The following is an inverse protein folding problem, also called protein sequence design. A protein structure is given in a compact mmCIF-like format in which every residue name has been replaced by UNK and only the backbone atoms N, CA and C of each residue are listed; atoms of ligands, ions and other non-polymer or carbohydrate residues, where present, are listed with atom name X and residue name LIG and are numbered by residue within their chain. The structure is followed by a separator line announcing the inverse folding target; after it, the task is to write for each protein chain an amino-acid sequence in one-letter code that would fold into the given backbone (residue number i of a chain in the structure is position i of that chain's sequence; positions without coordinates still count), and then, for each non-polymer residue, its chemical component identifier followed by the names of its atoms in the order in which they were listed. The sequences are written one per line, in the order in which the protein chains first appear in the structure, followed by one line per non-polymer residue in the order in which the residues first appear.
data_IF_221854647336
#
_entry.id   IF_221854647336
#
_cell.length_a   1.000
_cell.length_b   1.000
_cell.length_c   1.000
_cell.angle_alpha   90.00
_cell.angle_beta   90.00
_cell.angle_gamma   90.00
#
_symmetry.space_group_name_H-M   'P 1'
#
loop_
_entity.id
_entity.type
_entity.pdbx_description
1 polymer ?
#
# COMPACT_ATOMS: atom_id res chain seq x y z
N UNK A 1 33.52 -3.53 -12.34
CA UNK A 1 32.52 -4.76 -13.20
C UNK A 1 30.95 -3.46 -12.65
N UNK A 2 30.11 -3.51 -13.30
CA UNK A 2 28.91 -2.98 -12.28
C UNK A 2 28.34 -4.25 -11.45
N UNK A 3 27.70 -3.25 -10.59
CA UNK A 3 27.03 -4.19 -9.64
C UNK A 3 25.59 -4.80 -9.86
N UNK A 4 25.89 -5.98 -9.29
CA UNK A 4 24.90 -7.53 -9.23
C UNK A 4 23.54 -6.90 -8.88
N UNK A 5 22.42 -6.67 -9.21
CA UNK A 5 20.97 -6.75 -8.70
C UNK A 5 20.37 -7.95 -8.53
N UNK A 6 19.70 -7.57 -7.18
CA UNK A 6 19.02 -8.72 -7.22
C UNK A 6 17.22 -8.13 -7.50
N UNK A 7 16.58 -8.47 -8.42
CA UNK A 7 14.65 -8.20 -8.13
C UNK A 7 14.05 -9.51 -7.54
N UNK A 8 13.68 -9.27 -6.81
CA UNK A 8 13.26 -9.92 -5.94
C UNK A 8 11.98 -9.89 -5.79
N UNK A 9 11.04 -11.10 -5.80
CA UNK A 9 9.30 -11.12 -6.65
C UNK A 9 9.60 -12.14 -6.55
N UNK A 10 8.03 -12.51 -6.59
CA UNK A 10 6.98 -14.15 -6.84
C UNK A 10 6.43 -14.09 -5.22
N UNK A 11 7.49 -14.92 -4.12
CA UNK A 11 6.95 -15.26 -3.00
C UNK A 11 5.70 -16.10 -2.99
N UNK A 12 5.13 -15.89 -1.70
CA UNK A 12 4.30 -17.50 -1.31
C UNK A 12 2.61 -16.30 -0.66
N UNK A 13 2.94 -15.29 -1.27
CA UNK A 13 1.32 -14.42 -0.68
C UNK A 13 0.49 -14.78 -1.75
N UNK A 14 -1.04 -13.99 -1.30
CA UNK A 14 -1.80 -14.18 -1.84
C UNK A 14 -1.58 -13.34 -3.07
N UNK A 15 -0.62 -11.92 -3.21
CA UNK A 15 -0.43 -11.01 -4.23
C UNK A 15 0.44 -11.56 -5.45
N UNK A 16 0.92 -13.01 -5.36
CA UNK A 16 2.24 -13.59 -5.97
C UNK A 16 2.00 -13.56 -7.76
N UNK A 17 1.23 -13.13 -8.43
CA UNK A 17 0.55 -13.00 -9.45
C UNK A 17 0.81 -11.45 -10.07
N UNK A 18 0.71 -10.64 -8.88
CA UNK A 18 0.75 -9.25 -9.03
C UNK A 18 2.39 -8.98 -8.89
N UNK A 19 2.94 -9.48 -8.28
CA UNK A 19 4.57 -9.12 -8.10
C UNK A 19 5.54 -10.43 -8.80
N UNK A 20 5.07 -11.26 -10.09
CA UNK A 20 5.25 -11.75 -10.72
C UNK A 20 5.40 -10.87 -11.82
N UNK A 21 4.30 -10.18 -12.11
CA UNK A 21 4.33 -8.87 -13.44
C UNK A 21 5.19 -7.99 -12.92
N UNK A 22 4.83 -7.25 -11.57
CA UNK A 22 5.81 -6.49 -11.15
C UNK A 22 7.16 -6.35 -11.38
N UNK A 23 7.71 -7.91 -11.00
CA UNK A 23 9.13 -8.11 -11.42
C UNK A 23 9.44 -8.33 -12.21
N UNK A 24 8.83 -8.53 -13.51
CA UNK A 24 9.07 -8.71 -14.77
C UNK A 24 9.14 -7.33 -15.69
N UNK A 25 8.18 -6.43 -15.06
CA UNK A 25 8.53 -5.50 -15.27
C UNK A 25 9.42 -4.21 -14.98
N UNK A 26 9.71 -4.60 -13.93
CA UNK A 26 10.90 -3.65 -13.03
C UNK A 26 12.23 -4.57 -14.00
N UNK A 27 11.95 -5.96 -13.81
CA UNK A 27 13.86 -6.64 -14.38
C UNK A 27 14.10 -5.69 -15.71
N UNK A 28 12.79 -5.84 -16.61
CA UNK A 28 13.08 -5.44 -17.87
C UNK A 28 13.45 -3.87 -17.83
N UNK A 29 12.82 -2.68 -16.82
CA UNK A 29 12.99 -1.80 -16.46
C UNK A 29 14.46 -1.17 -16.95
N UNK A 30 14.83 -1.69 -15.07
CA UNK A 30 16.10 -2.13 -14.97
C UNK A 30 17.14 -2.31 -15.83
N UNK A 31 17.11 -3.49 -16.50
CA UNK A 31 17.75 -3.76 -17.68
C UNK A 31 17.94 -2.75 -19.03
N UNK A 32 17.11 -2.26 -19.25
CA UNK A 32 17.12 -1.03 -20.45
C UNK A 32 17.39 0.62 -19.89
N UNK A 33 17.55 0.57 -18.45
CA UNK A 33 18.47 1.74 -18.02
C UNK A 33 19.73 1.22 -17.49
N UNK A 34 20.49 0.18 -18.25
CA UNK A 34 22.00 -0.75 -18.43
C UNK A 34 22.25 -1.03 -16.78
N UNK A 35 21.52 -1.56 -15.87
CA UNK A 35 21.78 -1.86 -15.10
C UNK A 35 21.97 -3.55 -15.13
N UNK A 36 22.99 -3.97 -14.10
CA UNK A 36 23.14 -5.99 -14.33
C UNK A 36 22.25 -6.17 -13.57
N UNK A 37 20.84 -6.13 -13.69
CA UNK A 37 19.40 -7.13 -13.08
C UNK A 37 19.28 -8.46 -13.33
N UNK A 38 19.17 -9.17 -12.16
CA UNK A 38 18.88 -10.99 -12.36
C UNK A 38 17.46 -11.05 -11.60
N UNK A 39 16.56 -12.02 -11.77
CA UNK A 39 15.66 -11.90 -11.07
C UNK A 39 15.73 -13.68 -10.24
N UNK A 40 14.60 -13.24 -9.06
CA UNK A 40 14.96 -13.51 -7.91
C UNK A 40 13.71 -13.86 -7.36
N UNK A 41 12.67 -15.28 -7.89
CA UNK A 41 11.73 -15.97 -7.46
C UNK A 41 12.21 -16.63 -5.47
N UNK A 42 11.22 -15.63 -4.58
CA UNK A 42 12.22 -15.71 -3.08
C UNK A 42 11.26 -16.85 -2.94
N UNK A 43 10.46 -17.53 -3.09
CA UNK A 43 9.44 -18.90 -3.12
C UNK A 43 10.90 -20.00 -3.50
N UNK A 44 11.84 -19.82 -4.43
CA UNK A 44 12.54 -20.85 -5.21
C UNK A 44 13.99 -20.66 -4.50
N UNK A 45 14.33 -19.00 -4.31
CA UNK A 45 15.99 -18.77 -4.12
C UNK A 45 15.49 -18.79 -2.16
N UNK A 46 16.52 -19.04 -1.96
CA UNK A 46 16.72 -19.19 -0.64
C UNK A 46 17.69 -17.19 -0.39
N UNK A 47 17.18 -16.45 0.03
CA UNK A 47 17.37 -14.85 0.01
C UNK A 47 18.73 -14.94 0.94
N UNK A 48 18.34 -15.47 1.82
CA UNK A 48 19.57 -15.76 2.76
C UNK A 48 20.96 -15.55 2.20
N UNK A 49 21.08 -16.56 1.07
CA UNK A 49 22.34 -16.63 0.46
C UNK A 49 22.54 -15.58 -1.29
N UNK A 50 21.96 -14.06 -0.78
CA UNK A 50 22.07 -13.55 -1.84
C UNK A 50 23.21 -12.96 -1.81
N UNK A 51 23.94 -12.26 -0.77
CA UNK A 51 25.09 -12.11 -0.43
C UNK A 51 26.51 -12.96 -0.91
N UNK A 52 26.28 -14.25 -0.80
CA UNK A 52 27.08 -15.23 -1.02
C UNK A 52 27.24 -15.76 -2.77
N UNK A 53 25.56 -15.02 -3.57
CA UNK A 53 25.73 -15.77 -4.85
C UNK A 53 25.73 -14.02 -5.60
N UNK A 54 26.55 -13.09 -5.02
CA UNK A 54 27.66 -12.11 -5.26
C UNK A 54 26.33 -10.97 -5.19
N UNK A 55 25.21 -10.57 -5.06
CA UNK A 55 24.61 -9.19 -5.07
C UNK A 55 24.79 -8.47 -4.00
N UNK A 56 24.88 -7.15 -4.68
CA UNK A 56 25.44 -6.02 -3.85
C UNK A 56 24.32 -5.61 -3.20
N UNK A 57 22.78 -5.20 -4.10
CA UNK A 57 21.81 -4.95 -3.71
C UNK A 57 20.84 -5.31 -4.30
N UNK A 58 19.34 -5.47 -3.64
CA UNK A 58 18.17 -5.88 -4.05
C UNK A 58 17.22 -4.61 -4.40
N UNK A 59 16.03 -5.32 -5.50
CA UNK A 59 14.69 -4.50 -5.62
C UNK A 59 13.90 -5.05 -5.32
N UNK A 60 12.86 -4.82 -3.85
CA UNK A 60 12.10 -5.41 -3.66
C UNK A 60 10.70 -5.27 -4.29
N UNK A 61 10.07 -6.14 -5.29
CA UNK A 61 9.05 -6.23 -6.44
C UNK A 61 8.29 -7.43 -5.58
N UNK A 62 8.02 -7.41 -4.11
CA UNK A 62 7.17 -8.69 -3.55
C UNK A 62 5.96 -7.54 -3.02
N UNK A 63 4.89 -8.25 -2.96
CA UNK A 63 3.73 -7.53 -2.10
C UNK A 63 2.67 -8.54 -1.08
N UNK A 64 2.24 -7.91 -0.24
CA UNK A 64 1.56 -8.58 0.62
C UNK A 64 2.84 -9.25 1.78
N UNK A 65 2.19 -9.58 2.49
CA UNK A 65 3.20 -10.58 3.86
C UNK A 65 4.37 -11.48 3.33
N UNK A 66 5.23 -11.01 3.91
CA UNK A 66 6.30 -11.61 3.52
C UNK A 66 7.47 -11.00 2.96
N UNK A 67 6.96 -9.82 2.27
CA UNK A 67 7.41 -9.11 0.94
C UNK A 67 7.20 -6.89 1.68
N UNK A 68 6.29 -7.06 2.16
CA UNK A 68 6.33 -5.17 2.43
C UNK A 68 5.58 -5.35 4.18
N UNK A 69 6.20 -6.28 4.54
CA UNK A 69 5.63 -6.32 6.24
C UNK A 69 6.80 -6.22 7.10
N UNK A 70 7.47 -5.83 6.59
CA UNK A 70 9.17 -6.01 7.23
C UNK A 70 9.77 -6.78 7.62
N UNK A 71 9.46 -8.20 7.31
CA UNK A 71 10.08 -9.64 7.69
C UNK A 71 11.62 -9.59 6.71
N UNK A 72 11.31 -9.67 5.09
CA UNK A 72 12.17 -9.25 4.62
C UNK A 72 13.47 -8.10 4.68
N UNK A 73 12.82 -7.27 5.08
CA UNK A 73 13.63 -6.09 4.94
C UNK A 73 14.70 -6.86 5.98
N UNK A 74 14.05 -6.96 6.95
CA UNK A 74 15.00 -7.51 8.48
C UNK A 74 15.23 -8.43 8.10
N UNK A 75 15.59 -9.70 6.84
CA UNK A 75 16.55 -10.32 6.75
C UNK A 75 17.55 -9.96 6.00
N UNK A 76 16.94 -9.07 4.86
CA UNK A 76 18.25 -8.06 4.15
C UNK A 76 19.08 -7.24 5.27
N UNK A 77 18.21 -6.43 6.13
CA UNK A 77 19.49 -6.03 6.90
C UNK A 77 20.49 -7.13 7.74
N UNK A 78 19.95 -8.11 8.39
CA UNK A 78 20.46 -9.16 8.65
C UNK A 78 21.78 -9.50 8.05
N UNK A 79 22.11 -9.84 7.08
CA UNK A 79 22.83 -10.44 5.87
C UNK A 79 23.36 -9.13 5.25
N UNK A 80 23.17 -7.85 5.54
CA UNK A 80 23.78 -6.44 4.74
C UNK A 80 24.09 -6.98 3.25
N UNK A 81 22.77 -6.88 2.89
CA UNK A 81 22.07 -6.59 1.30
C UNK A 81 21.02 -5.06 1.23
N UNK A 82 21.89 -3.88 0.94
CA UNK A 82 20.96 -3.05 0.47
C UNK A 82 19.75 -3.04 -0.25
N UNK A 83 18.75 -2.57 -0.16
CA UNK A 83 17.27 -2.21 -0.61
C UNK A 83 16.72 -1.52 -0.74
N UNK A 84 15.49 -1.69 -1.95
CA UNK A 84 14.89 -0.33 -2.16
C UNK A 84 13.33 -0.34 -1.29
N UNK A 85 13.42 0.93 -0.66
CA UNK A 85 11.60 1.01 0.00
C UNK A 85 12.24 1.73 1.29
N UNK A 86 11.06 0.76 2.07
CA UNK A 86 10.94 1.33 3.78
C UNK A 86 11.86 0.58 4.47
N UNK A 87 12.20 0.50 5.90
CA UNK A 87 13.28 -0.17 6.35
C UNK A 87 11.53 -0.90 7.45
N UNK A 88 12.34 -1.65 8.49
CA UNK A 88 11.56 -3.00 8.81
C UNK A 88 10.12 -2.36 9.70
N UNK A 89 10.65 -1.46 10.84
CA UNK A 89 9.57 -0.96 11.33
C UNK A 89 8.51 0.03 10.44
N UNK A 90 9.07 1.13 9.62
CA UNK A 90 7.89 1.43 8.25
C UNK A 90 7.62 0.53 7.82
N UNK A 91 7.79 -0.52 7.10
CA UNK A 91 6.74 -1.78 6.73
C UNK A 91 6.15 -2.57 6.93
N UNK A 92 6.48 -2.65 8.76
CA UNK A 92 5.50 -3.39 9.36
C UNK A 92 4.33 -2.61 10.20
N UNK A 93 4.93 -0.72 10.26
CA UNK A 93 3.41 0.00 10.50
C UNK A 93 2.44 0.12 9.26
N UNK A 94 3.03 0.27 8.14
CA UNK A 94 2.30 0.38 6.50
C UNK A 94 1.50 -0.95 6.52
N UNK A 95 1.86 -1.45 6.62
CA UNK A 95 1.06 -3.18 6.35
C UNK A 95 -0.14 -3.27 7.68
N UNK A 96 0.00 -2.32 8.90
CA UNK A 96 -1.15 -2.33 9.62
C UNK A 96 -1.89 -1.52 9.60
N UNK A 97 -3.30 -1.48 8.89
CA UNK A 97 -4.21 -0.24 8.87
C UNK A 97 -4.55 0.02 10.23
N UNK A 98 -4.42 -0.48 11.73
CA UNK A 98 -4.40 0.03 12.60
C UNK A 98 -3.61 0.94 12.90
N UNK A 99 -2.69 0.13 12.81
CA UNK A 99 -1.38 0.83 14.04
C UNK A 99 -0.68 2.36 12.93
N UNK A 100 -1.03 2.38 11.44
CA UNK A 100 -1.15 3.29 10.86
C UNK A 100 -2.34 4.52 11.19
N UNK A 101 -3.30 4.26 11.60
CA UNK A 101 -4.42 5.06 11.79
C UNK A 101 -3.94 5.78 13.22
N UNK A 102 -3.81 4.65 14.26
CA UNK A 102 -3.45 5.19 15.25
C UNK A 102 -2.37 6.27 15.47
N UNK A 103 -0.69 5.99 14.78
CA UNK A 103 0.16 7.16 14.44
C UNK A 103 -0.49 7.91 13.83
N UNK A 104 -1.23 8.41 12.87
CA UNK A 104 -1.46 9.36 12.07
C UNK A 104 -2.30 10.15 13.01
N UNK A 105 -3.36 9.43 13.63
CA UNK A 105 -4.40 10.52 14.91
C UNK A 105 -3.54 11.00 16.03
N UNK A 106 -2.80 9.96 16.40
CA UNK A 106 -1.40 11.07 17.71
C UNK A 106 -0.83 11.88 16.60
N UNK A 107 -0.23 11.57 15.60
CA UNK A 107 0.50 13.06 14.93
C UNK A 107 -0.90 14.41 14.24
N UNK A 108 -2.01 14.27 14.94
CA UNK A 108 -3.02 15.04 14.19
C UNK A 108 -3.79 15.09 13.27
N UNK A 109 -3.34 13.82 12.29
CA UNK A 109 -3.42 13.72 10.65
C UNK A 109 -4.98 13.04 10.60
N UNK A 110 -5.78 13.47 9.69
CA UNK A 110 -7.03 13.17 9.31
C UNK A 110 -7.45 11.48 9.11
N UNK A 111 -8.04 10.80 9.66
CA UNK A 111 -8.07 9.70 9.62
C UNK A 111 -9.78 9.57 10.20
N UNK A 112 -10.58 8.41 9.35
CA UNK A 112 -12.03 8.01 9.19
C UNK A 112 -12.10 8.06 10.92
N UNK A 113 -13.67 8.25 10.96
CA UNK A 113 -13.45 7.52 12.18
C UNK A 113 -14.04 6.05 12.30
N UNK A 114 -13.20 5.36 13.26
CA UNK A 114 -13.10 3.62 13.48
C UNK A 114 -13.19 3.23 14.76
N UNK A 115 -13.60 1.79 14.67
CA UNK A 115 -13.41 0.88 16.20
C UNK A 115 -12.72 -0.15 15.20
N UNK A 116 -11.61 -0.71 16.37
CA UNK A 116 -11.30 -1.98 16.22
C UNK A 116 -11.69 -2.81 17.36
N UNK A 117 -11.54 -4.12 16.07
CA UNK A 117 -12.13 -4.87 17.41
C UNK A 117 -11.04 -6.53 17.03
N UNK A 118 -11.31 -7.57 18.24
CA UNK A 118 -10.37 -8.03 18.57
C UNK A 118 -10.97 -9.81 17.98
N UNK A 119 -10.15 -10.70 17.18
CA UNK A 119 -10.82 -11.87 17.37
C UNK A 119 -11.89 -12.37 18.87
N UNK A 120 -11.25 -12.56 19.73
CA UNK A 120 -11.50 -12.68 21.17
C UNK A 120 -12.89 -11.72 21.30
N UNK A 121 -13.06 -10.48 21.18
CA UNK A 121 -14.20 -10.09 21.54
C UNK A 121 -15.08 -10.25 20.24
N UNK A 122 -14.74 -10.58 19.23
CA UNK A 122 -16.20 -11.11 18.37
C UNK A 122 -16.37 -12.50 18.74
N UNK A 123 -15.48 -13.49 18.99
CA UNK A 123 -16.01 -14.50 19.62
C UNK A 123 -17.25 -14.79 20.92
N UNK A 124 -16.28 -14.00 21.61
CA UNK A 124 -17.33 -13.87 23.61
C UNK A 124 -18.70 -12.88 22.87
N UNK A 125 -18.87 -12.58 21.50
CA UNK A 125 -19.53 -11.48 21.19
C UNK A 125 -19.16 -10.08 22.14
N UNK A 126 -19.87 -9.51 21.03
CA UNK A 126 -19.67 -7.75 21.21
C UNK A 126 -20.41 -7.47 22.47
N UNK A 127 -19.21 -6.33 23.26
CA UNK A 127 -19.92 -5.99 24.21
C UNK A 127 -21.58 -4.94 23.86
N UNK A 128 -21.81 -4.28 24.73
CA UNK A 128 -23.11 -3.14 24.75
C UNK A 128 -22.07 -1.94 24.69
N UNK A 129 -21.05 -1.59 25.15
CA UNK A 129 -20.10 -0.03 24.80
C UNK A 129 -19.57 -0.79 23.28
N UNK A 130 -19.15 -1.70 22.36
CA UNK A 130 -18.51 -2.12 21.61
C UNK A 130 -19.59 -1.68 20.83
N UNK A 131 -20.66 -2.28 20.66
CA UNK A 131 -21.82 -1.62 19.53
C UNK A 131 -22.40 -0.43 20.08
N UNK A 132 -22.22 0.41 20.83
CA UNK A 132 -22.51 1.79 20.76
C UNK A 132 -21.61 2.45 20.23
N UNK A 133 -20.22 2.28 20.04
CA UNK A 133 -19.19 2.66 19.34
C UNK A 133 -19.55 2.47 18.04
N UNK A 134 -19.79 1.62 17.25
CA UNK A 134 -19.85 1.34 16.02
C UNK A 134 -20.97 1.58 15.68
N UNK A 135 -21.73 1.68 16.62
CA UNK A 135 -23.54 2.59 15.87
C UNK A 135 -23.31 3.91 15.78
N UNK A 136 -22.17 5.08 16.32
CA UNK A 136 -22.17 5.90 16.74
C UNK A 136 -20.97 6.47 14.91
N UNK A 137 -20.77 5.23 14.83
CA UNK A 137 -20.07 5.79 12.90
C UNK A 137 -20.77 5.92 12.48
N UNK A 138 -22.56 5.29 12.02
CA UNK A 138 -23.70 5.80 11.43
C UNK A 138 -23.21 4.91 9.98
N UNK A 139 -24.43 4.17 10.18
CA UNK A 139 -24.37 3.47 8.49
C UNK A 139 -24.11 4.48 7.21
N UNK A 140 -23.86 4.14 6.08
CA UNK A 140 -22.68 2.80 6.43
C UNK A 140 -21.18 2.73 6.82
N UNK A 141 -20.90 1.86 6.84
CA UNK A 141 -19.81 1.49 7.37
C UNK A 141 -18.84 0.63 6.17
N UNK A 142 -18.11 0.48 6.53
CA UNK A 142 -16.75 -0.29 5.78
C UNK A 142 -16.16 -1.15 6.76
N UNK A 143 -15.99 -2.40 6.68
CA UNK A 143 -15.40 -3.52 7.89
C UNK A 143 -14.05 -4.06 6.34
N UNK A 144 -13.33 -4.05 7.49
CA UNK A 144 -11.32 -3.91 6.42
C UNK A 144 -11.16 -4.96 7.61
N UNK A 145 -10.27 -5.90 7.20
CA UNK A 145 -8.94 -6.42 8.15
C UNK A 145 -7.96 -5.72 8.25
N UNK A 146 -7.33 -5.78 9.50
CA UNK A 146 -6.36 -4.83 9.77
C UNK A 146 -4.49 -4.88 8.46
N UNK A 147 -4.49 -6.28 8.83
CA UNK A 147 -3.71 -6.61 7.74
C UNK A 147 -3.51 -7.52 6.09
N UNK A 148 -4.60 -6.90 5.67
CA UNK A 148 -4.67 -7.16 4.02
C UNK A 148 -4.37 -6.25 3.15
N UNK A 149 -3.75 -6.66 2.48
CA UNK A 149 -4.06 -5.83 1.07
C UNK A 149 -5.27 -6.32 -0.02
N UNK A 150 -5.26 -5.51 -1.32
CA UNK A 150 -5.96 -5.91 -2.07
C UNK A 150 -7.62 -5.92 -2.16
N UNK A 151 -8.01 -5.43 -0.88
CA UNK A 151 -9.48 -5.10 -0.62
C UNK A 151 -9.88 -6.49 -0.61
N UNK A 152 -8.80 -7.49 0.26
CA UNK A 152 -9.12 -9.23 0.95
C UNK A 152 -10.31 -8.76 1.69
N UNK A 153 -11.36 -9.80 2.05
CA UNK A 153 -12.08 -9.85 3.40
C UNK A 153 -12.80 -8.13 3.71
N UNK A 154 -12.74 -7.30 2.62
CA UNK A 154 -13.50 -5.84 2.96
C UNK A 154 -14.45 -6.76 2.53
N UNK A 155 -15.73 -5.47 3.08
CA UNK A 155 -17.17 -5.18 3.27
C UNK A 155 -17.59 -4.33 3.80
N UNK A 156 -18.72 -3.61 2.74
CA UNK A 156 -19.17 -1.93 2.90
C UNK A 156 -20.65 -2.54 3.38
N UNK A 157 -21.19 -2.37 4.99
CA UNK A 157 -22.38 -2.51 5.50
C UNK A 157 -23.03 -1.53 5.72
N UNK A 158 -24.71 -0.93 4.89
CA UNK A 158 -25.65 -0.87 4.99
C UNK A 158 -26.93 -0.82 5.80
N UNK A 159 -27.11 -2.34 6.14
CA UNK A 159 -27.96 -2.43 6.98
C UNK A 159 -27.37 -3.11 8.22
N UNK A 160 -27.77 -2.80 9.58
CA UNK A 160 -26.86 -3.64 10.46
C UNK A 160 -27.35 -5.01 10.90
N UNK A 161 -28.32 -5.32 9.85
CA UNK A 161 -28.28 -6.97 10.04
C UNK A 161 -27.18 -7.08 9.39
N UNK A 162 -26.43 -6.81 8.30
CA UNK A 162 -25.24 -7.35 7.80
C UNK A 162 -23.89 -7.24 8.06
N UNK A 163 -23.63 -6.61 9.54
CA UNK A 163 -22.78 -6.34 10.16
C UNK A 163 -22.00 -7.42 11.07
N UNK A 164 -23.07 -8.99 11.48
CA UNK A 164 -21.91 -9.63 12.06
C UNK A 164 -21.43 -10.93 10.46
N UNK A 165 -22.01 -10.79 9.59
CA UNK A 165 -21.82 -11.83 8.39
C UNK A 165 -20.25 -11.09 8.10
N UNK A 166 -20.50 -9.43 7.61
CA UNK A 166 -19.21 -8.97 7.02
C UNK A 166 -18.38 -9.10 7.84
N UNK A 167 -18.29 -8.71 9.55
CA UNK A 167 -17.09 -9.27 10.59
C UNK A 167 -17.04 -10.77 10.51
N UNK A 168 -17.13 -11.50 10.86
CA UNK A 168 -17.63 -13.28 10.37
C UNK A 168 -16.47 -13.08 9.44
N UNK A 169 -16.78 -12.63 8.20
CA UNK A 169 -15.68 -12.60 6.88
C UNK A 169 -14.35 -11.67 6.93
N UNK A 170 -14.24 -10.69 7.74
CA UNK A 170 -12.86 -10.09 7.23
C UNK A 170 -11.79 -10.83 8.83
N UNK A 171 -12.74 -11.20 9.68
CA UNK A 171 -12.41 -12.47 10.94
C UNK A 171 -11.61 -13.27 10.18
N UNK A 172 -12.11 -14.18 9.10
CA UNK A 172 -11.20 -15.17 8.80
C UNK A 172 -9.68 -14.78 7.82
N UNK A 173 -9.53 -13.76 7.73
CA UNK A 173 -8.27 -13.16 6.98
C UNK A 173 -6.98 -12.49 8.32
N UNK A 174 -7.90 -11.72 9.30
CA UNK A 174 -7.42 -11.38 10.09
C UNK A 174 -7.60 -11.37 11.62
N UNK A 175 -7.09 -11.34 12.59
CA UNK A 175 -7.00 -11.35 14.38
C UNK A 175 -7.93 -10.25 14.68
N UNK A 176 -7.41 -8.90 14.07
CA UNK A 176 -7.89 -7.74 13.81
C UNK A 176 -8.77 -6.95 12.82
N UNK A 177 -9.74 -6.45 13.06
CA UNK A 177 -10.21 -6.06 12.07
C UNK A 177 -10.58 -4.02 12.49
N UNK A 178 -11.11 -3.65 11.75
CA UNK A 178 -11.28 -2.37 11.30
C UNK A 178 -12.72 -2.14 11.27
N UNK A 179 -13.56 -1.65 11.98
CA UNK A 179 -15.15 -0.68 11.63
C UNK A 179 -14.88 0.31 11.32
N UNK A 180 -14.80 0.59 9.63
CA UNK A 180 -14.64 2.50 9.71
C UNK A 180 -15.63 3.15 9.12
N UNK A 181 -16.12 4.62 9.21
CA UNK A 181 -17.43 4.67 8.75
C UNK A 181 -17.10 5.26 7.48
N UNK A 182 -18.06 4.82 6.55
CA UNK A 182 -18.13 4.63 5.09
C UNK A 182 -17.67 5.96 4.75
N UNK A 183 -16.83 6.68 3.27
CA UNK A 183 -16.21 8.14 3.06
C UNK A 183 -17.25 7.63 1.69
N UNK A 184 -17.62 8.49 1.07
CA UNK A 184 -18.57 8.86 0.26
C UNK A 184 -18.05 9.40 -1.31
N UNK A 185 -17.24 10.13 -0.92
CA UNK A 185 -16.29 10.88 -2.47
C UNK A 185 -15.31 9.99 -2.68
N UNK A 186 -14.88 10.94 -4.23
CA UNK A 186 -13.26 10.15 -4.49
C UNK A 186 -12.02 9.95 -4.15
N UNK A 187 -11.87 8.51 -4.20
CA UNK A 187 -10.21 8.14 -4.18
C UNK A 187 -9.20 8.91 -4.65
N UNK A 188 -7.93 8.91 -4.18
CA UNK A 188 -7.11 9.72 -4.47
C UNK A 188 -5.19 8.53 -4.14
N UNK A 189 -4.41 8.84 -4.88
CA UNK A 189 -3.34 7.83 -4.58
C UNK A 189 -2.19 9.27 -4.84
N UNK A 190 -1.28 9.08 -3.57
CA UNK A 190 -0.16 10.31 -4.16
C UNK A 190 1.23 9.61 -4.11
N UNK A 191 1.74 9.58 -4.96
CA UNK A 191 2.90 8.47 -5.13
C UNK A 191 4.80 9.58 -4.59
N UNK A 192 5.51 8.97 -3.77
CA UNK A 192 6.78 9.15 -3.13
C UNK A 192 7.65 8.75 -3.90
N UNK A 193 9.11 9.18 -4.69
CA UNK A 193 10.45 8.77 -5.32
C UNK A 193 11.43 9.66 -4.84
N UNK A 194 12.01 9.40 -3.52
CA UNK A 194 13.12 9.92 -2.61
C UNK A 194 12.28 11.20 -1.85
N UNK A 195 12.62 12.41 -2.36
CA UNK A 195 12.50 13.43 -1.76
C UNK A 195 11.11 14.16 -2.98
N UNK A 196 10.72 13.58 -3.58
CA UNK A 196 9.80 13.83 -5.04
C UNK A 196 8.36 13.69 -4.63
N UNK A 197 7.76 14.59 -4.51
CA UNK A 197 5.94 13.99 -4.25
C UNK A 197 5.49 13.84 -6.09
N UNK A 198 4.85 12.95 -6.26
CA UNK A 198 4.41 12.92 -7.93
C UNK A 198 3.58 13.47 -7.62
N UNK A 199 2.66 13.72 -9.08
CA UNK A 199 1.22 14.33 -9.20
C UNK A 199 0.37 13.36 -8.92
N UNK A 200 -0.15 13.90 -8.21
CA UNK A 200 -2.11 12.93 -7.06
C UNK A 200 -2.60 12.03 -8.69
N UNK A 201 -3.35 10.80 -8.00
CA UNK A 201 -4.27 10.70 -9.08
C UNK A 201 -5.81 10.09 -7.84
N UNK A 202 -6.67 10.64 -9.13
CA UNK A 202 -7.92 10.65 -8.93
C UNK A 202 -8.22 9.22 -9.51
N UNK A 203 -8.50 8.38 -8.65
CA UNK A 203 -9.31 7.18 -9.23
C UNK A 203 -10.77 6.97 -8.88
N UNK A 204 -11.16 6.98 -10.20
CA UNK A 204 -13.15 6.82 -10.51
C UNK A 204 -13.16 5.29 -11.14
N UNK A 205 -13.51 4.63 -9.63
CA UNK A 205 -13.67 2.91 -10.14
C UNK A 205 -15.19 2.74 -10.34
N UNK A 206 -15.56 1.84 -11.37
CA UNK A 206 -16.65 1.66 -12.07
C UNK A 206 -17.45 0.89 -11.07
N UNK A 207 -17.06 0.37 -10.25
CA UNK A 207 -18.06 -0.49 -8.82
C UNK A 207 -18.24 0.86 -7.86
N UNK A 208 -18.57 -0.36 -6.31
CA UNK A 208 -18.73 0.63 -5.41
C UNK A 208 -17.89 0.42 -4.44
N UNK A 209 -16.39 0.55 -4.78
CA UNK A 209 -15.02 0.84 -4.23
C UNK A 209 -14.31 -0.12 -5.07
N UNK A 210 -12.75 0.80 -5.01
CA UNK A 210 -11.46 0.17 -5.88
C UNK A 210 -10.79 -0.99 -5.36
N UNK A 211 -11.73 -2.28 -5.85
CA UNK A 211 -11.00 -3.39 -5.26
C UNK A 211 -9.95 -4.05 -6.22
N UNK A 212 -9.89 -5.44 -5.90
CA UNK A 212 -9.16 -6.01 -6.48
C UNK A 212 -8.93 -6.46 -8.53
N UNK A 213 -10.62 -6.65 -8.41
CA UNK A 213 -11.25 -6.49 -9.83
C UNK A 213 -10.72 -5.29 -10.75
N UNK A 214 -11.05 -3.72 -10.06
CA UNK A 214 -11.47 -2.71 -10.59
C UNK A 214 -9.20 -2.63 -10.22
N UNK A 215 -8.78 -2.73 -9.44
CA UNK A 215 -6.92 -2.69 -9.80
C UNK A 215 -6.42 -3.50 -10.47
N UNK A 216 -6.47 -4.68 -10.94
CA UNK A 216 -5.78 -5.39 -11.75
C UNK A 216 -6.67 -5.96 -13.36
N UNK A 217 -7.32 -5.90 -12.95
CA UNK A 217 -8.63 -6.65 -14.09
C UNK A 217 -9.62 -5.91 -15.03
N UNK A 218 -10.20 -5.06 -14.25
CA UNK A 218 -10.97 -4.29 -15.17
C UNK A 218 -10.06 -2.95 -16.09
N UNK A 219 -10.43 -2.75 -17.00
CA UNK A 219 -9.90 -1.59 -17.78
C UNK A 219 -11.25 -0.55 -17.90
N UNK A 220 -12.55 -0.35 -16.95
CA UNK A 220 -13.09 0.67 -16.64
C UNK A 220 -12.72 1.33 -15.83
N UNK A 221 -11.32 1.26 -15.06
CA UNK A 221 -11.65 2.25 -13.73
C UNK A 221 -10.70 3.21 -14.94
N UNK A 222 -10.86 4.58 -14.20
CA UNK A 222 -10.55 6.05 -14.79
C UNK A 222 -10.05 6.60 -13.97
N UNK A 223 -8.63 6.96 -14.40
CA UNK A 223 -7.62 7.81 -13.69
C UNK A 223 -7.28 9.14 -14.08
N UNK A 224 -7.29 10.04 -13.57
CA UNK A 224 -6.85 11.50 -13.81
C UNK A 224 -5.63 11.68 -12.82
N UNK A 225 -5.05 12.39 -13.66
CA UNK A 225 -3.53 12.92 -13.21
C UNK A 225 -3.37 13.84 -14.14
N UNK A 226 -2.76 15.42 -12.98
CA UNK A 226 -3.04 15.39 -11.75
C UNK A 226 -4.86 14.97 -11.25
N UNK A 227 -4.75 14.93 -9.69
CA UNK A 227 -6.47 14.29 -9.59
C UNK A 227 -6.97 15.56 -9.01
N UNK A 228 -6.19 16.93 -9.07
CA UNK A 228 -7.09 18.07 -8.99
C UNK A 228 -6.27 18.86 -10.12
N UNK A 229 -7.66 19.94 -10.73
CA UNK A 229 -7.21 21.27 -11.34
C UNK A 229 -6.39 22.30 -11.02
N UNK A 230 -7.23 22.39 -9.79
CA UNK A 230 -7.10 23.23 -8.58
C UNK A 230 -5.47 22.87 -7.89
N UNK A 231 -4.36 24.15 -8.57
CA UNK A 231 -3.34 23.94 -7.35
C UNK A 231 -3.18 23.78 -6.19
N UNK A 232 -3.77 24.27 -5.53
CA UNK A 232 -4.53 24.38 -4.03
C UNK A 232 -4.42 23.61 -3.12
N UNK A 233 -5.51 22.30 -4.32
CA UNK A 233 -6.30 21.17 -3.71
C UNK A 233 -5.10 20.40 -3.90
N UNK A 234 -4.09 20.28 -5.22
CA UNK A 234 -2.89 19.69 -5.21
C UNK A 234 -1.79 19.26 -4.20
N UNK A 235 -1.50 20.61 -4.04
CA UNK A 235 -0.70 20.97 -2.71
C UNK A 235 -1.04 20.69 -1.71
N UNK A 236 -2.40 20.26 -1.15
CA UNK A 236 -2.97 20.14 -0.25
C UNK A 236 -2.81 19.10 0.17
N UNK A 237 -3.17 17.88 -0.44
CA UNK A 237 -2.80 16.75 -0.50
C UNK A 237 -1.73 16.33 -0.31
N UNK A 238 -0.92 16.56 -1.47
CA UNK A 238 0.68 16.31 -1.35
C UNK A 238 1.41 16.68 -0.22
N UNK A 239 0.99 17.96 0.70
CA UNK A 239 1.83 18.21 1.98
C UNK A 239 0.87 17.10 3.15
N UNK A 240 -0.24 16.59 3.26
CA UNK A 240 -1.24 15.92 3.77
C UNK A 240 -0.10 14.69 3.60
N UNK A 241 0.08 14.10 2.30
CA UNK A 241 0.99 12.56 2.10
C UNK A 241 2.52 12.65 2.85
N UNK A 242 3.22 13.61 2.31
CA UNK A 242 4.23 13.66 3.06
C UNK A 242 4.39 13.76 4.65
N UNK A 243 3.49 14.34 5.36
CA UNK A 243 2.98 14.17 6.83
C UNK A 243 3.20 12.96 7.20
N UNK A 244 2.12 12.13 6.61
CA UNK A 244 1.58 10.97 6.64
C UNK A 244 2.78 9.72 6.56
N UNK A 245 3.64 10.28 5.64
CA UNK A 245 4.88 9.42 5.13
C UNK A 245 5.83 9.32 6.45
N UNK A 246 6.09 10.41 6.52
CA UNK A 246 7.21 11.32 7.67
C UNK A 246 6.54 10.04 9.24
N UNK A 247 5.48 10.45 9.63
CA UNK A 247 4.52 10.17 10.56
C UNK A 247 4.83 8.50 10.49
N UNK A 248 4.64 7.23 9.67
CA UNK A 248 5.15 5.95 9.59
C UNK A 248 6.72 5.88 9.59
N UNK A 249 7.85 6.98 9.22
CA UNK A 249 8.97 6.57 9.21
C UNK A 249 9.43 5.87 7.66
N UNK A 250 8.85 5.88 6.85
CA UNK A 250 9.09 5.41 5.27
C UNK A 250 9.89 6.22 4.48
N UNK A 251 10.54 5.42 3.90
CA UNK A 251 11.88 6.09 2.70
C UNK A 251 11.69 5.60 1.31
N UNK A 252 12.99 5.84 0.98
CA UNK A 252 12.55 5.46 -0.52
C UNK A 252 11.60 5.61 -1.54
N UNK A 253 10.78 4.85 -1.64
CA UNK A 253 9.44 4.94 -2.03
C UNK A 253 8.55 4.55 -1.98
N UNK A 254 7.15 4.42 -2.38
CA UNK A 254 5.88 4.25 -2.06
C UNK A 254 4.32 4.81 -2.50
N UNK A 255 3.42 5.08 -2.30
CA UNK A 255 2.43 5.49 -2.19
C UNK A 255 1.67 5.59 -0.97
N UNK A 256 0.62 6.70 -0.71
CA UNK A 256 -0.33 6.39 0.27
C UNK A 256 -1.81 7.03 -0.47
N UNK A 257 -2.50 6.34 0.00
CA UNK A 257 -3.99 6.16 -0.45
C UNK A 257 -5.03 7.33 0.62
N UNK A 258 -6.20 8.51 -0.49
CA UNK A 258 -6.33 8.99 0.53
C UNK A 258 -7.91 9.21 -0.19
N UNK A 259 -8.33 9.49 0.96
CA UNK A 259 -10.49 9.82 0.34
C UNK A 259 -10.35 10.79 0.99
N UNK A 260 -11.50 11.74 -0.02
CA UNK A 260 -12.31 12.72 0.20
C UNK A 260 -13.78 12.64 0.61
N UNK A 261 -14.02 13.11 1.60
CA UNK A 261 -15.08 12.88 2.40
C UNK A 261 -16.48 14.62 1.52
N UNK A 262 -18.02 13.64 1.56
CA UNK A 262 -18.78 15.06 1.19
C UNK A 262 -18.89 16.27 2.00
N UNK A 263 -17.68 16.45 2.88
CA UNK A 263 -17.06 17.87 3.64
C UNK A 263 -16.01 18.18 3.23
N UNK A 264 -15.62 18.08 1.66
CA UNK A 264 -14.09 18.18 1.67
C UNK A 264 -13.27 18.06 2.16
N UNK A 265 -13.25 17.06 3.20
CA UNK A 265 -11.93 17.13 3.85
C UNK A 265 -11.38 15.64 3.22
N UNK A 266 -10.06 15.85 3.54
CA UNK A 266 -9.14 14.86 2.96
C UNK A 266 -8.85 13.86 4.23
N UNK A 267 -9.03 12.30 3.86
CA UNK A 267 -9.02 11.25 5.13
C UNK A 267 -7.85 10.25 4.73
N UNK A 268 -6.61 10.43 5.30
CA UNK A 268 -5.73 8.95 4.69
C UNK A 268 -6.80 7.48 5.17
N UNK A 269 -6.13 6.97 4.26
CA UNK A 269 -6.29 5.12 4.20
C UNK A 269 -5.71 4.43 4.50
N UNK A 270 -4.56 4.08 3.66
CA UNK A 270 -3.24 3.25 3.96
C UNK A 270 -1.91 3.29 3.49
N UNK A 271 -1.00 3.35 3.62
CA UNK A 271 0.18 3.45 2.86
C UNK A 271 0.76 2.06 2.77
N UNK A 272 1.72 2.28 0.77
CA UNK A 272 2.00 1.21 0.32
C UNK A 272 3.38 1.04 0.41
N UNK A 273 4.11 0.19 0.54
CA UNK A 273 6.13 0.36 1.01
C UNK A 273 6.62 -0.08 -0.22
N UNK A 274 5.52 -0.60 -1.22
CA UNK A 274 5.79 -1.38 -2.21
C UNK A 274 5.15 -1.58 -3.54
N UNK A 275 4.47 -0.57 -4.04
CA UNK A 275 3.05 -0.58 -4.48
C UNK A 275 3.48 -1.51 -5.61
N UNK A 276 2.77 -1.58 -6.29
CA UNK A 276 2.77 -2.60 -7.72
C UNK A 276 3.33 -1.82 -9.07
N UNK A 277 4.01 -2.36 -10.09
CA UNK A 277 4.61 -1.45 -11.03
C UNK A 277 4.73 -1.83 -12.32
N UNK A 278 3.46 -2.81 -12.65
CA UNK A 278 2.99 -2.98 -13.51
C UNK A 278 2.78 -1.68 -14.96
N UNK A 279 2.37 -1.88 -16.10
CA UNK A 279 2.22 -0.91 -16.72
C UNK A 279 0.17 0.27 -16.45
N UNK A 280 -0.45 -0.44 -15.59
CA UNK A 280 -1.01 -0.17 -15.31
C UNK A 280 -1.44 0.59 -13.82
N UNK A 281 0.05 0.50 -12.81
CA UNK A 281 0.03 0.60 -11.78
C UNK A 281 0.20 2.29 -11.18
N UNK A 282 -0.03 2.91 -10.46
CA UNK A 282 -0.37 4.20 -10.16
C UNK A 282 1.32 4.97 -9.76
N UNK A 283 2.18 4.27 -9.38
CA UNK A 283 3.52 5.12 -9.43
C UNK A 283 4.35 5.46 -10.50
N UNK A 284 4.23 4.21 -11.43
CA UNK A 284 4.81 4.73 -12.93
C UNK A 284 3.81 5.16 -13.36
N UNK A 285 2.37 5.58 -13.25
CA UNK A 285 1.49 6.63 -13.93
C UNK A 285 2.18 7.84 -13.85
N UNK A 286 1.49 8.30 -12.19
CA UNK A 286 2.09 9.59 -11.82
C UNK A 286 3.69 10.12 -12.37
N UNK A 287 4.76 8.80 -12.29
CA UNK A 287 5.86 9.38 -12.66
C UNK A 287 6.17 9.89 -13.99
N UNK A 288 4.82 8.72 -15.32
CA UNK A 288 4.91 9.58 -16.56
C UNK A 288 4.33 10.85 -16.71
N UNK A 289 3.58 10.90 -15.75
CA UNK A 289 2.86 12.39 -15.57
C UNK A 289 3.73 13.51 -15.45
N UNK A 290 4.47 13.37 -14.22
CA UNK A 290 6.13 13.99 -14.05
C UNK A 290 7.52 14.30 -15.15
N UNK A 291 6.71 13.73 -16.26
CA UNK A 291 7.83 13.30 -17.31
C UNK A 291 8.88 12.43 -17.48
N UNK A 292 8.96 11.20 -16.07
CA UNK A 292 9.76 10.12 -16.01
C UNK A 292 9.15 9.01 -17.10
N UNK A 293 10.16 8.09 -17.60
CA UNK A 293 10.19 6.95 -18.05
C UNK A 293 10.04 5.94 -16.82
N UNK A 294 9.42 4.58 -17.56
CA UNK A 294 9.19 3.42 -16.22
C UNK A 294 10.87 3.08 -15.76
N UNK A 295 11.72 3.22 -17.36
CA UNK A 295 13.29 2.93 -17.08
C UNK A 295 13.71 4.00 -16.04
N UNK A 296 13.46 5.46 -16.04
CA UNK A 296 14.54 5.95 -15.19
C UNK A 296 13.50 6.02 -14.08
N UNK A 297 12.14 5.45 -13.71
CA UNK A 297 11.42 5.80 -12.52
C UNK A 297 12.41 4.34 -11.66
N UNK A 298 12.47 2.86 -12.29
CA UNK A 298 12.97 2.06 -11.71
C UNK A 298 14.46 1.82 -11.12
N UNK A 299 15.57 2.88 -12.20
CA UNK A 299 16.44 3.09 -11.82
C UNK A 299 16.87 4.00 -10.71
N UNK A 300 15.87 5.13 -10.68
CA UNK A 300 15.85 6.18 -9.45
C UNK A 300 15.70 5.75 -7.93
N UNK A 301 14.74 4.52 -8.13
CA UNK A 301 14.41 3.97 -7.21
C UNK A 301 15.66 2.82 -6.51
N UNK A 302 16.58 2.49 -7.48
CA UNK A 302 17.29 1.74 -6.84
C UNK A 302 18.48 2.46 -6.45
N UNK A 303 18.47 3.60 -6.89
CA UNK A 303 19.45 4.44 -6.46
C UNK A 303 19.43 4.89 -5.51
N UNK A 304 18.14 4.87 -4.84
CA UNK A 304 17.47 5.30 -3.28
C UNK A 304 18.08 3.86 -2.00
N UNK A 305 18.30 2.80 -2.71
CA UNK A 305 18.66 1.89 -2.31
C UNK A 305 19.91 1.96 -1.10
N UNK A 306 19.49 2.06 0.20
CA UNK A 306 20.71 2.34 1.58
C UNK A 306 20.81 1.63 2.51
#
# INVERSE_FOLDING_TARGET
MADKIAVLFGGTSAEREVSLNSGAAVLAGLREGGVDAHPVDTRDVDVTQLKNLGFKKAFIALHGRGGEDGTLQGLLDLIQVPYTGSGVMASALSMDKLRSKWLWQGAGLPVAPWVALTRAQFTAGLSAAVEQQIAALSLPVIIKPSREGSSVGMSKVSESCDLPSALALAFQHDDEVLVEKWLSGPEFTVAIVGEEILPSIRIQAAGTFYDYEAKYLSDETQYFCPGFEDPARESDIQSLVLKAWNVLGCKGWGRIDVMLDSDGQFYLLEANTSPGMTSHSLVPMAARQAGMSFSQLVVRILDLAG
#
